data_IF_597222223517
#
_entry.id   IF_597222223517
#
_cell.length_a   1.000
_cell.length_b   1.000
_cell.length_c   1.000
_cell.angle_alpha   90.00
_cell.angle_beta   90.00
_cell.angle_gamma   90.00
#
_symmetry.space_group_name_H-M   'P 1'
#
loop_
_entity.id
_entity.type
_entity.pdbx_description
1 polymer ?
#
# COMPACT_ATOMS: atom_id res chain seq x y z
N UNK A 1 3.72 -12.38 15.56
CA UNK A 1 4.05 -11.39 14.34
C UNK A 1 3.17 -10.25 14.50
N UNK A 2 3.04 -9.15 15.32
CA UNK A 2 2.02 -7.94 15.51
C UNK A 2 2.83 -7.01 13.74
N UNK A 3 1.29 -6.07 13.56
CA UNK A 3 1.35 -5.53 13.17
C UNK A 3 0.88 -4.07 13.64
N UNK A 4 1.76 -3.35 13.05
CA UNK A 4 1.40 -1.51 13.33
C UNK A 4 1.44 -0.83 12.54
N UNK A 5 0.36 0.12 12.82
CA UNK A 5 0.15 1.14 11.63
C UNK A 5 0.40 2.20 12.38
N UNK A 6 0.91 3.34 11.80
CA UNK A 6 1.41 4.93 12.30
C UNK A 6 0.73 6.00 11.47
N UNK A 7 -0.29 6.61 11.90
CA UNK A 7 -0.49 8.11 10.65
C UNK A 7 -0.15 9.18 11.16
N UNK A 8 0.01 10.40 11.37
CA UNK A 8 0.14 11.58 11.64
C UNK A 8 0.78 12.86 10.28
N UNK A 9 0.84 13.87 10.61
CA UNK A 9 1.48 14.86 10.21
C UNK A 9 2.77 14.62 10.02
N UNK A 10 3.30 14.42 8.68
CA UNK A 10 4.53 14.65 8.32
C UNK A 10 5.74 15.73 8.71
N UNK A 11 6.92 15.11 8.81
CA UNK A 11 7.83 15.88 9.42
C UNK A 11 9.01 15.12 9.81
N UNK A 12 10.27 15.45 9.53
CA UNK A 12 11.66 14.80 9.53
C UNK A 12 11.41 13.84 11.00
N UNK A 13 11.75 12.87 10.86
CA UNK A 13 12.59 11.58 12.03
C UNK A 13 11.33 11.16 12.43
N UNK A 14 10.27 11.06 11.65
CA UNK A 14 8.57 10.17 11.88
C UNK A 14 8.88 8.91 12.16
N UNK A 15 9.63 8.28 10.40
CA UNK A 15 10.05 6.72 10.80
C UNK A 15 10.99 6.42 11.18
N UNK A 16 12.34 7.15 11.52
CA UNK A 16 13.47 6.79 12.41
C UNK A 16 12.73 6.86 14.13
N UNK A 17 11.48 7.36 14.54
CA UNK A 17 11.25 7.83 16.09
C UNK A 17 10.42 6.12 16.10
N UNK A 18 9.58 5.97 15.11
CA UNK A 18 8.64 4.35 15.30
C UNK A 18 10.03 3.49 15.43
N UNK A 19 10.94 3.57 14.33
CA UNK A 19 11.90 2.66 14.24
C UNK A 19 12.49 1.95 15.35
N UNK A 20 13.04 3.31 16.08
CA UNK A 20 13.68 3.36 17.51
C UNK A 20 13.19 2.77 18.31
N UNK A 21 12.04 3.24 18.79
CA UNK A 21 11.40 2.22 19.50
C UNK A 21 11.19 0.87 19.70
N UNK A 22 11.06 0.50 18.29
CA UNK A 22 10.78 -1.02 17.80
C UNK A 22 12.45 -1.66 18.66
N UNK A 23 13.34 -0.69 17.63
CA UNK A 23 15.03 -1.17 17.74
C UNK A 23 15.12 -1.88 19.87
N UNK A 24 14.65 -0.41 20.40
CA UNK A 24 14.75 -0.55 21.79
C UNK A 24 14.39 -1.14 22.64
N UNK A 25 12.94 -2.12 21.94
CA UNK A 25 12.38 -3.31 22.46
C UNK A 25 12.59 -4.39 21.92
N UNK A 26 13.72 -4.80 21.06
CA UNK A 26 14.08 -6.31 20.74
C UNK A 26 13.40 -6.69 20.08
N UNK A 27 12.15 -5.96 19.23
CA UNK A 27 11.48 -6.69 17.79
C UNK A 27 12.27 -5.85 16.70
N UNK A 28 11.81 -7.64 15.77
CA UNK A 28 12.41 -7.53 14.55
C UNK A 28 11.69 -7.11 13.74
N UNK A 29 12.22 -6.17 12.49
CA UNK A 29 11.15 -6.30 11.27
C UNK A 29 11.36 -6.57 10.12
N UNK A 30 10.33 -7.15 10.41
CA UNK A 30 9.83 -8.40 8.86
C UNK A 30 9.79 -7.50 7.63
N UNK A 31 8.85 -6.69 7.70
CA UNK A 31 8.03 -6.08 6.28
C UNK A 31 7.86 -4.67 6.75
N UNK A 32 7.82 -3.64 5.49
CA UNK A 32 7.36 -2.56 5.92
C UNK A 32 7.14 -2.24 4.78
N UNK A 33 5.86 -0.91 4.78
CA UNK A 33 5.42 0.21 3.63
C UNK A 33 5.17 1.36 4.37
N UNK A 34 5.40 2.79 3.89
CA UNK A 34 5.48 3.79 4.14
C UNK A 34 5.55 4.92 3.28
N UNK A 35 4.11 5.65 3.33
CA UNK A 35 3.85 6.79 2.18
C UNK A 35 3.79 7.98 2.98
N UNK A 36 3.95 8.92 1.77
CA UNK A 36 3.76 10.52 2.01
C UNK A 36 2.77 11.05 1.31
N UNK A 37 1.62 11.22 1.71
CA UNK A 37 0.65 12.36 0.88
C UNK A 37 0.10 13.52 1.45
N UNK A 38 0.15 14.52 0.70
CA UNK A 38 -0.44 15.97 0.95
C UNK A 38 0.26 16.40 2.40
N UNK A 39 1.09 15.84 2.87
CA UNK A 39 1.79 16.37 4.43
C UNK A 39 1.41 15.44 5.31
N UNK A 40 0.71 13.64 5.05
CA UNK A 40 0.17 13.38 5.86
C UNK A 40 2.04 12.29 5.72
N UNK A 41 2.01 11.58 7.01
CA UNK A 41 3.01 10.48 7.22
C UNK A 41 2.14 8.88 7.46
N UNK A 42 1.87 7.91 6.44
CA UNK A 42 1.63 7.19 6.82
C UNK A 42 2.55 5.55 7.06
N UNK A 43 2.35 4.90 7.75
CA UNK A 43 3.20 3.42 7.84
C UNK A 43 2.71 2.16 8.52
N UNK A 44 2.63 0.95 8.10
CA UNK A 44 2.48 -0.36 8.11
C UNK A 44 3.73 -1.29 8.16
N UNK A 45 3.90 -1.66 9.48
CA UNK A 45 5.18 -2.45 9.38
C UNK A 45 4.47 -3.77 10.52
N UNK A 46 5.38 -5.21 9.53
CA UNK A 46 5.06 -6.37 10.57
C UNK A 46 6.25 -6.25 11.10
N UNK A 47 5.91 -6.67 12.66
CA UNK A 47 7.00 -6.92 13.14
C UNK A 47 6.93 -8.23 14.28
N UNK A 48 8.05 -9.00 13.75
CA UNK A 48 8.41 -9.99 15.16
C UNK A 48 8.89 -9.33 16.54
N UNK A 49 8.00 -10.23 17.62
CA UNK A 49 8.43 -9.51 19.38
C UNK A 49 7.78 -10.84 19.63
N UNK A 50 9.14 -11.15 20.32
CA UNK A 50 8.89 -12.74 21.02
C UNK A 50 8.90 -12.65 22.52
N UNK A 51 8.72 -11.20 22.97
CA UNK A 51 8.79 -11.30 24.61
C UNK A 51 7.57 -10.20 24.54
N UNK A 52 6.73 -9.52 23.65
CA UNK A 52 5.86 -8.47 23.89
C UNK A 52 4.54 -8.49 23.27
N UNK A 53 3.49 -8.57 24.28
CA UNK A 53 2.15 -8.40 23.91
C UNK A 53 1.62 -7.21 22.53
N UNK A 54 0.88 -7.52 21.97
CA UNK A 54 0.12 -5.88 20.96
C UNK A 54 0.24 -4.72 22.46
N UNK A 55 -0.79 -5.16 23.44
CA UNK A 55 -0.71 -4.25 24.16
C UNK A 55 0.76 -3.16 25.08
N UNK A 56 1.62 -4.10 24.91
CA UNK A 56 3.00 -3.79 25.82
C UNK A 56 3.74 -3.02 24.83
N UNK A 57 3.27 -3.74 23.37
CA UNK A 57 3.98 -2.86 22.73
C UNK A 57 3.83 -1.26 22.16
N UNK A 58 2.29 -1.80 21.98
CA UNK A 58 1.80 -0.08 21.87
C UNK A 58 1.74 1.23 23.17
N UNK A 59 1.78 0.58 23.93
CA UNK A 59 2.42 1.20 25.78
C UNK A 59 3.67 2.03 25.44
N UNK A 60 4.53 1.13 24.66
CA UNK A 60 5.71 1.52 24.37
C UNK A 60 5.58 2.75 23.33
N UNK A 61 4.93 2.42 22.31
CA UNK A 61 5.10 3.75 21.08
C UNK A 61 3.78 5.03 21.15
N UNK A 62 2.89 4.56 22.58
CA UNK A 62 2.72 5.66 23.24
C UNK A 62 2.67 7.02 23.63
N UNK A 63 4.36 7.44 23.71
CA UNK A 63 5.28 8.39 24.09
C UNK A 63 4.77 9.32 22.76
N UNK A 64 4.92 8.53 21.36
CA UNK A 64 4.82 9.47 20.37
C UNK A 64 3.54 9.92 19.28
N UNK A 65 2.53 9.56 20.10
CA UNK A 65 1.35 10.07 20.46
C UNK A 65 0.91 11.15 20.14
N UNK A 66 2.29 11.88 21.60
CA UNK A 66 2.09 12.51 22.12
C UNK A 66 3.06 13.76 21.61
N UNK A 67 4.46 13.31 21.33
CA UNK A 67 5.74 14.26 20.85
C UNK A 67 5.33 14.08 19.57
N UNK A 68 5.38 13.91 18.47
CA UNK A 68 4.63 13.38 17.21
C UNK A 68 3.52 13.86 16.37
N UNK A 69 1.98 13.62 17.34
CA UNK A 69 1.11 13.50 17.00
C UNK A 69 0.65 12.29 15.79
N UNK A 70 1.23 11.10 16.19
CA UNK A 70 0.89 9.77 15.67
C UNK A 70 -0.61 9.25 16.46
N UNK A 71 -1.07 9.07 15.59
CA UNK A 71 -1.87 7.76 15.73
C UNK A 71 -1.47 6.47 14.93
N UNK A 72 -1.44 5.52 16.48
CA UNK A 72 -0.61 4.54 16.25
C UNK A 72 -1.66 3.08 16.46
N UNK A 73 -1.65 2.09 15.68
CA UNK A 73 -2.65 1.22 15.85
C UNK A 73 -1.49 -0.14 16.20
N UNK A 74 -1.87 -1.14 17.23
CA UNK A 74 -1.19 -2.44 17.16
C UNK A 74 -2.18 -3.66 17.78
N UNK A 75 -1.54 -4.49 16.30
CA UNK A 75 -2.80 -5.30 16.20
C UNK A 75 -1.78 -6.88 15.89
N UNK A 76 -2.22 -7.82 17.03
CA UNK A 76 -1.88 -9.47 16.61
C UNK A 76 -2.01 -9.70 15.03
N UNK A 77 -1.63 -10.20 14.29
CA UNK A 77 -1.45 -10.54 12.95
C UNK A 77 -2.59 -12.03 13.39
N UNK A 78 -3.31 -12.23 12.64
CA UNK A 78 -4.44 -13.42 12.31
C UNK A 78 -3.43 -14.53 11.46
N UNK A 79 -3.57 -15.97 11.56
CA UNK A 79 -3.02 -16.78 10.83
C UNK A 79 -2.76 -16.21 9.28
N UNK A 80 -1.43 -15.96 9.03
CA UNK A 80 -1.27 -15.86 7.97
C UNK A 80 -1.64 -14.85 6.67
N UNK A 81 -1.33 -13.80 6.59
CA UNK A 81 -1.18 -13.46 4.98
C UNK A 81 -0.71 -14.28 4.16
N UNK A 82 -1.52 -14.88 3.48
CA UNK A 82 -0.50 -16.40 2.51
C UNK A 82 0.31 -15.38 1.69
N UNK A 83 1.09 -15.98 1.79
CA UNK A 83 2.63 -15.50 0.99
C UNK A 83 1.46 -16.29 -0.38
N UNK A 84 1.48 -15.29 -1.40
CA UNK A 84 0.40 -15.41 -2.66
C UNK A 84 1.63 -15.46 -3.79
N UNK A 85 1.50 -16.31 -4.23
CA UNK A 85 2.66 -16.84 -5.95
C UNK A 85 1.69 -16.28 -6.18
N UNK A 86 1.03 -15.30 -6.53
CA UNK A 86 0.28 -14.55 -7.63
C UNK A 86 0.52 -14.10 -8.48
N UNK A 87 1.04 -14.37 -9.81
CA UNK A 87 1.51 -12.72 -10.79
C UNK A 87 0.76 -11.52 -10.48
N UNK A 88 2.42 -10.85 -10.52
CA UNK A 88 2.27 -9.25 -10.33
C UNK A 88 2.51 -8.63 -11.60
N UNK A 89 1.79 -7.66 -11.06
CA UNK A 89 1.71 -6.73 -12.65
C UNK A 89 1.44 -5.31 -12.08
N UNK A 90 1.97 -4.13 -13.01
CA UNK A 90 1.84 -2.92 -13.08
C UNK A 90 0.55 -2.23 -14.47
N UNK A 91 -0.22 -1.78 -13.31
CA UNK A 91 -1.65 -1.01 -14.34
C UNK A 91 -0.85 0.25 -14.59
N UNK A 92 -0.32 0.85 -15.69
CA UNK A 92 -0.27 2.65 -16.08
C UNK A 92 -1.48 2.98 -16.51
N UNK A 93 -2.28 3.85 -16.06
CA UNK A 93 -3.11 4.96 -16.65
C UNK A 93 -3.54 6.45 -16.51
N UNK A 94 -2.95 6.20 -18.09
CA UNK A 94 -3.24 8.25 -17.99
C UNK A 94 -3.98 8.77 -19.01
N UNK A 95 -4.46 10.13 -18.74
CA UNK A 95 -5.37 10.61 -19.56
C UNK A 95 -6.04 11.74 -18.93
N UNK A 96 -7.39 12.26 -19.12
CA UNK A 96 -7.91 13.07 -18.99
C UNK A 96 -8.56 12.61 -17.48
N UNK A 97 -8.34 13.71 -16.27
CA UNK A 97 -9.30 13.52 -15.30
C UNK A 97 -10.92 13.45 -15.33
N UNK A 98 -11.32 12.02 -14.64
CA UNK A 98 -12.54 12.50 -14.83
C UNK A 98 -13.18 11.69 -13.47
N UNK A 99 -14.55 12.42 -12.49
CA UNK A 99 -14.63 11.66 -11.77
C UNK A 99 -15.45 10.49 -11.50
N UNK A 100 -14.93 9.89 -10.61
CA UNK A 100 -15.24 8.30 -10.52
C UNK A 100 -14.26 7.10 -10.58
N UNK A 101 -13.41 7.68 -12.03
CA UNK A 101 -12.36 7.40 -12.37
C UNK A 101 -11.82 6.05 -11.55
N UNK A 102 -11.16 6.57 -10.28
CA UNK A 102 -10.84 5.36 -9.62
C UNK A 102 -11.53 4.36 -9.08
N UNK A 103 -12.65 4.38 -8.82
CA UNK A 103 -14.03 3.99 -8.33
C UNK A 103 -14.31 2.82 -9.41
N UNK A 104 -14.30 3.44 -10.51
CA UNK A 104 -14.38 2.09 -11.92
C UNK A 104 -13.49 1.19 -12.22
N UNK A 105 -12.36 1.60 -11.47
CA UNK A 105 -10.78 0.79 -12.48
C UNK A 105 -10.97 0.00 -10.99
N UNK A 106 -10.97 0.22 -9.82
CA UNK A 106 -11.27 -0.44 -8.90
C UNK A 106 -12.39 -1.51 -8.58
N UNK A 107 -13.32 -0.96 -9.31
CA UNK A 107 -14.62 -2.11 -9.58
C UNK A 107 -14.63 -2.90 -10.56
N UNK A 108 -13.69 -3.14 -11.73
CA UNK A 108 -13.77 -4.03 -12.52
C UNK A 108 -12.46 -4.92 -12.33
N UNK A 109 -11.24 -4.33 -11.45
CA UNK A 109 -10.20 -5.33 -10.71
C UNK A 109 -11.16 -5.92 -9.65
N UNK A 110 -11.57 -5.86 -9.10
CA UNK A 110 -12.35 -5.94 -7.79
C UNK A 110 -13.17 -7.59 -8.28
N UNK A 111 -13.97 -7.21 -9.04
CA UNK A 111 -15.18 -8.24 -9.98
C UNK A 111 -14.08 -9.41 -11.16
N UNK A 112 -12.84 -9.02 -11.18
CA UNK A 112 -12.21 -9.77 -11.51
C UNK A 112 -11.49 -10.83 -10.61
N UNK A 113 -11.54 -10.11 -9.41
CA UNK A 113 -10.73 -10.71 -8.32
C UNK A 113 -9.24 -10.06 -8.13
N UNK A 114 -9.06 -9.76 -9.01
CA UNK A 114 -7.37 -8.59 -8.76
C UNK A 114 -7.31 -7.99 -7.44
N UNK A 115 -6.51 -8.57 -6.61
CA UNK A 115 -6.30 -7.42 -5.76
C UNK A 115 -4.97 -6.72 -6.16
N UNK A 116 -5.49 -5.31 -5.49
CA UNK A 116 -4.38 -3.73 -5.93
C UNK A 116 -3.61 -3.91 -4.26
N UNK A 117 -2.35 -3.90 -4.64
CA UNK A 117 -1.51 -4.14 -3.63
C UNK A 117 -0.49 -2.67 -3.27
N UNK A 118 -0.71 -1.80 -4.18
CA UNK A 118 -0.26 -0.09 -4.08
C UNK A 118 -1.07 0.15 -5.23
N UNK A 119 -1.53 1.46 -4.70
CA UNK A 119 -1.66 2.81 -5.74
C UNK A 119 -1.59 4.06 -5.29
N UNK A 120 -0.98 4.66 -6.93
CA UNK A 120 -0.63 6.04 -6.99
C UNK A 120 -0.97 6.88 -7.71
N UNK A 121 -1.55 7.94 -7.14
CA UNK A 121 -1.87 8.63 -8.46
C UNK A 121 -1.18 10.06 -8.59
N UNK A 122 -1.37 11.02 -9.66
CA UNK A 122 -0.97 12.23 -10.04
C UNK A 122 -1.30 13.23 -10.63
N UNK A 123 -1.43 14.40 -10.87
CA UNK A 123 -1.97 15.65 -12.18
C UNK A 123 -0.31 15.93 -12.72
N UNK A 124 -0.18 15.43 -13.73
CA UNK A 124 1.59 15.78 -14.54
C UNK A 124 0.87 17.11 -15.96
N UNK A 125 1.48 17.19 -16.33
CA UNK A 125 1.69 18.41 -17.60
C UNK A 125 0.84 19.88 -16.89
N UNK A 126 0.86 20.13 -15.60
CA UNK A 126 0.27 21.78 -15.34
C UNK A 126 -1.33 21.32 -14.84
N UNK A 127 -1.15 20.30 -14.49
CA UNK A 127 -2.90 20.03 -13.91
C UNK A 127 -3.59 19.33 -15.36
N UNK A 128 -3.07 18.62 -16.54
CA UNK A 128 -3.89 18.47 -17.45
C UNK A 128 -3.78 17.00 -17.76
N UNK A 129 -2.55 16.30 -17.36
CA UNK A 129 -2.76 14.79 -17.20
C UNK A 129 -2.88 14.00 -16.09
N UNK A 130 -4.26 13.27 -15.96
CA UNK A 130 -4.24 12.62 -14.59
C UNK A 130 -2.93 11.19 -14.75
N UNK A 131 -2.04 10.72 -13.95
CA UNK A 131 -1.88 9.32 -14.09
C UNK A 131 -2.38 8.53 -12.48
N UNK A 132 -2.40 7.65 -13.26
CA UNK A 132 -2.41 6.37 -12.03
C UNK A 132 -1.12 5.68 -12.21
N UNK A 133 -0.56 5.28 -11.25
CA UNK A 133 -0.03 3.66 -11.17
C UNK A 133 -0.29 2.62 -10.22
N UNK A 134 -0.47 1.63 -10.47
CA UNK A 134 -1.21 0.05 -9.75
C UNK A 134 -0.41 -0.71 -9.69
N UNK A 135 -0.02 -1.22 -8.47
CA UNK A 135 0.40 -2.61 -8.23
C UNK A 135 -0.52 -4.01 -7.95
N UNK A 136 -0.74 -4.83 -8.90
CA UNK A 136 -1.94 -5.71 -8.75
C UNK A 136 -1.44 -7.28 -8.69
N UNK A 137 -2.01 -8.02 -8.08
CA UNK A 137 -2.11 -9.13 -7.76
C UNK A 137 -2.99 -9.75 -8.33
N UNK A 138 -2.65 -10.78 -9.61
CA UNK A 138 -3.96 -11.52 -10.51
C UNK A 138 -4.17 -12.65 -9.87
N UNK A 139 -5.06 -13.54 -10.18
CA UNK A 139 -5.49 -14.31 -10.14
C UNK A 139 -5.01 -15.39 -10.88
N UNK A 140 -4.24 -16.98 -10.81
CA UNK A 140 -3.83 -17.65 -11.58
C UNK A 140 -4.76 -17.94 -12.25
N UNK A 141 -4.07 -18.10 -14.07
CA UNK A 141 -5.04 -17.98 -14.77
C UNK A 141 -5.51 -16.98 -15.32
N UNK A 142 -6.17 -15.67 -15.13
CA UNK A 142 -6.66 -14.58 -15.23
C UNK A 142 -6.05 -14.03 -17.03
N UNK A 143 -6.79 -14.27 -17.71
CA UNK A 143 -6.21 -13.37 -18.88
C UNK A 143 -6.44 -12.24 -18.82
N UNK A 144 -5.38 -11.95 -18.93
CA UNK A 144 -4.54 -10.24 -18.95
C UNK A 144 -5.17 -9.45 -20.52
N UNK A 145 -5.15 -10.15 -21.59
CA UNK A 145 -6.15 -9.50 -22.73
C UNK A 145 -7.56 -8.74 -22.60
N UNK A 146 -8.45 -9.82 -21.53
CA UNK A 146 -9.75 -10.56 -21.14
C UNK A 146 -9.94 -8.81 -20.39
N UNK A 147 -9.29 -8.83 -19.04
CA UNK A 147 -8.82 -7.86 -18.26
C UNK A 147 -8.72 -6.70 -18.90
N UNK A 148 -7.71 -6.10 -19.93
CA UNK A 148 -7.28 -4.99 -20.18
C UNK A 148 -8.64 -4.47 -21.58
N UNK A 149 -9.31 -5.64 -21.94
CA UNK A 149 -10.49 -4.70 -22.80
C UNK A 149 -11.51 -4.46 -22.04
N UNK A 150 -11.75 -5.04 -20.66
CA UNK A 150 -12.91 -4.62 -19.47
C UNK A 150 -12.21 -2.91 -19.46
N UNK A 151 -10.93 -3.32 -18.63
CA UNK A 151 -10.32 -1.59 -17.95
C UNK A 151 -10.39 -1.03 -19.01
N UNK A 152 -10.46 -1.20 -20.53
CA UNK A 152 -10.17 0.02 -21.64
C UNK A 152 -11.83 0.56 -21.89
N UNK A 153 -12.62 -0.07 -22.04
CA UNK A 153 -14.27 0.16 -21.34
C UNK A 153 -14.78 0.78 -20.65
N UNK A 154 -13.95 0.64 -19.39
CA UNK A 154 -14.44 0.70 -18.07
C UNK A 154 -13.48 2.56 -17.64
N UNK A 155 -12.30 2.56 -18.60
CA UNK A 155 -12.17 4.25 -18.10
C UNK A 155 -12.06 5.28 -19.70
N UNK A 156 -12.61 4.95 -20.86
CA UNK A 156 -12.95 5.36 -21.87
C UNK A 156 -11.73 6.05 -22.18
N UNK A 157 -11.44 7.43 -22.49
CA UNK A 157 -10.46 8.16 -23.33
C UNK A 157 -8.74 7.47 -22.30
N UNK A 158 -8.89 6.79 -21.38
CA UNK A 158 -7.49 6.77 -20.33
C UNK A 158 -6.79 5.94 -21.31
N UNK A 159 -5.53 6.11 -21.99
CA UNK A 159 -4.81 5.20 -22.77
C UNK A 159 -4.12 4.31 -21.06
N UNK A 160 -3.93 2.98 -20.96
CA UNK A 160 -3.75 2.05 -20.40
C UNK A 160 -3.01 1.22 -20.45
N UNK A 161 -1.99 1.13 -19.78
CA UNK A 161 -1.02 -0.64 -20.22
C UNK A 161 -0.80 -1.21 -18.86
N UNK A 162 -0.54 -2.79 -19.30
CA UNK A 162 -0.93 -3.77 -18.18
C UNK A 162 0.81 -4.59 -18.27
N UNK A 163 1.56 -4.69 -17.52
CA UNK A 163 2.73 -5.69 -17.80
C UNK A 163 2.78 -6.45 -16.50
N UNK A 164 3.31 -7.81 -16.88
CA UNK A 164 4.13 -8.28 -15.54
C UNK A 164 5.03 -7.43 -14.88
N UNK A 165 5.10 -7.67 -13.20
CA UNK A 165 5.99 -7.35 -12.87
C UNK A 165 7.41 -8.93 -13.10
N UNK A 166 8.22 -8.66 -13.61
CA UNK A 166 9.58 -9.81 -13.59
C UNK A 166 9.90 -9.96 -11.95
N UNK A 167 9.64 -11.02 -11.27
CA UNK A 167 9.99 -11.04 -10.12
C UNK A 167 11.92 -10.89 -9.85
N UNK A 168 12.26 -9.92 -9.38
CA UNK A 168 13.85 -9.65 -8.97
C UNK A 168 14.18 -10.85 -8.19
N UNK A 169 14.29 -11.60 -8.96
CA UNK A 169 15.46 -12.65 -8.38
C UNK A 169 16.90 -12.21 -7.18
N UNK A 170 16.39 -11.62 -6.37
CA UNK A 170 17.35 -10.92 -5.17
C UNK A 170 17.85 -12.45 -4.96
#
# INVERSE_FOLDING_TARGET
MLIITAVGSDRPGMAHAVAQILFDSGCNIEDTTMTRLSGQFAMILAVESPDLTAQELETRLSPLRHLLGLHIDVATAGDSAPSSDAPRYILSAYGPEKTGLLARLTGVLSENGVNVTDVQTRVASGHMVYVMLLELELPMGLDTEILEGELRKALGDMQISLRALEEDTL
#
